data_IF_921823811070
#
_entry.id   IF_921823811070
#
_cell.length_a   1.000
_cell.length_b   1.000
_cell.length_c   1.000
_cell.angle_alpha   90.00
_cell.angle_beta   90.00
_cell.angle_gamma   90.00
#
_symmetry.space_group_name_H-M   'P 1'
#
loop_
_entity.id
_entity.type
_entity.pdbx_description
1 polymer ?
#
# COMPACT_ATOMS: atom_id res chain seq x y z
N UNK A 1 -10.95 5.33 0.96
CA UNK A 1 -10.33 6.56 0.12
C UNK A 1 -9.94 5.93 -0.97
N UNK A 2 -9.99 6.37 -2.40
CA UNK A 2 -10.24 6.31 -3.95
C UNK A 2 -8.17 5.84 -3.76
N UNK A 3 -8.03 4.52 -4.65
CA UNK A 3 -7.07 4.24 -4.75
C UNK A 3 -6.56 3.79 -6.11
N UNK A 4 -5.44 4.66 -6.96
CA UNK A 4 -4.89 4.07 -8.26
C UNK A 4 -3.24 3.11 -8.27
N UNK A 5 -3.64 2.13 -8.41
CA UNK A 5 -2.75 0.94 -8.95
C UNK A 5 -1.94 1.32 -10.36
N UNK A 6 -1.05 1.20 -10.08
CA UNK A 6 -0.57 1.96 -10.91
C UNK A 6 0.62 0.55 -12.17
N UNK A 7 0.40 0.54 -13.70
CA UNK A 7 0.99 -1.14 -14.40
C UNK A 7 2.44 -1.42 -13.65
N UNK A 8 3.16 -0.22 -13.21
CA UNK A 8 4.72 -0.59 -12.89
C UNK A 8 4.55 -1.33 -11.63
N UNK A 9 3.55 -0.83 -11.19
CA UNK A 9 3.50 -1.88 -9.54
C UNK A 9 2.80 -3.43 -10.12
N UNK A 10 1.84 -3.43 -10.63
CA UNK A 10 1.16 -4.46 -10.96
C UNK A 10 1.99 -5.61 -11.59
N UNK A 11 3.15 -4.87 -12.34
CA UNK A 11 4.10 -5.77 -13.15
C UNK A 11 5.07 -6.20 -11.79
N UNK A 12 5.52 -5.19 -10.58
CA UNK A 12 6.32 -5.95 -9.82
C UNK A 12 5.44 -7.05 -8.70
N UNK A 13 4.23 -6.50 -8.56
CA UNK A 13 3.85 -7.54 -7.74
C UNK A 13 3.68 -9.02 -8.51
N UNK A 14 3.94 -9.20 -9.83
CA UNK A 14 2.99 -10.20 -10.39
C UNK A 14 3.93 -10.87 -10.30
N UNK A 15 5.71 -10.42 -10.50
CA UNK A 15 7.25 -10.84 -10.70
C UNK A 15 7.69 -11.30 -9.44
N UNK A 16 7.82 -10.87 -8.39
CA UNK A 16 8.26 -10.93 -7.52
C UNK A 16 7.47 -11.06 -5.75
N UNK A 17 6.26 -10.84 -5.65
CA UNK A 17 5.44 -11.64 -4.83
C UNK A 17 5.14 -13.15 -4.86
N UNK A 18 5.30 -13.34 -3.19
CA UNK A 18 4.79 -14.43 -3.56
C UNK A 18 3.14 -14.53 -2.86
N UNK A 19 2.60 -16.03 -2.26
CA UNK A 19 1.50 -16.39 -1.93
C UNK A 19 0.98 -15.07 -1.03
N UNK A 20 1.82 -15.49 -0.06
CA UNK A 20 1.43 -14.78 1.28
C UNK A 20 2.07 -13.38 0.94
N UNK A 21 2.91 -13.17 0.47
CA UNK A 21 3.17 -11.53 0.34
C UNK A 21 1.69 -10.42 -0.29
N UNK A 22 1.02 -11.60 -1.45
CA UNK A 22 0.14 -10.98 -2.43
C UNK A 22 -1.15 -11.25 -1.18
N UNK A 23 -1.14 -11.67 -0.21
CA UNK A 23 -2.63 -12.10 0.54
C UNK A 23 -2.73 -10.90 1.51
N UNK A 24 -0.97 -10.75 1.92
CA UNK A 24 -0.46 -9.08 3.41
C UNK A 24 -1.11 -8.08 2.16
N UNK A 25 -1.10 -7.90 0.90
CA UNK A 25 -0.70 -6.87 0.35
C UNK A 25 -2.47 -6.50 0.01
N UNK A 26 -2.83 -7.80 -0.25
CA UNK A 26 -4.28 -7.42 -0.73
C UNK A 26 -5.37 -6.71 0.83
N UNK A 27 -4.73 -7.33 2.06
CA UNK A 27 -5.25 -6.75 3.39
C UNK A 27 -5.13 -5.11 3.19
N UNK A 28 -4.14 -5.29 3.37
CA UNK A 28 -3.31 -3.24 3.03
C UNK A 28 -4.51 -2.64 2.29
N UNK A 29 -4.40 -2.97 0.45
CA UNK A 29 -5.45 -2.33 -0.22
C UNK A 29 -6.37 -2.10 0.53
N UNK A 30 -7.43 -2.95 0.70
CA UNK A 30 -8.64 -3.05 1.53
C UNK A 30 -8.57 -2.18 2.58
N UNK A 31 -7.62 -1.92 3.76
CA UNK A 31 -7.77 -1.17 4.50
C UNK A 31 -7.41 -0.04 4.14
N UNK A 32 -6.70 0.09 3.39
CA UNK A 32 -6.52 1.62 2.96
C UNK A 32 -7.94 2.08 1.89
N UNK A 33 -8.85 1.23 1.25
CA UNK A 33 -9.63 1.60 0.56
C UNK A 33 -10.61 1.87 1.55
N UNK A 34 -10.87 1.58 2.36
CA UNK A 34 -11.98 1.78 3.80
C UNK A 34 -11.35 2.44 4.80
N UNK A 35 -10.04 3.00 4.72
CA UNK A 35 -9.26 4.36 5.91
C UNK A 35 -10.37 5.37 4.91
N UNK A 36 -10.81 6.35 6.48
CA UNK A 36 -11.26 7.57 6.31
C UNK A 36 -10.22 8.30 6.80
N UNK A 37 -9.21 8.25 7.14
CA UNK A 37 -8.25 9.13 7.64
C UNK A 37 -6.82 8.46 7.34
N UNK A 38 -5.65 9.38 7.03
CA UNK A 38 -4.27 8.48 7.20
C UNK A 38 -3.82 7.36 8.13
N UNK A 39 -4.16 8.02 9.68
CA UNK A 39 -4.32 7.48 10.91
C UNK A 39 -4.60 6.11 10.84
N UNK A 40 -5.70 5.80 10.33
CA UNK A 40 -6.30 4.95 10.11
C UNK A 40 -5.64 3.37 9.49
N UNK A 41 -4.42 4.35 8.43
CA UNK A 41 -4.13 2.98 7.86
C UNK A 41 -2.72 2.72 8.72
N UNK A 42 -3.09 1.14 9.14
CA UNK A 42 -1.71 0.16 10.30
C UNK A 42 -0.29 0.46 9.26
N UNK A 43 0.63 0.86 10.50
CA UNK A 43 2.06 0.56 9.58
C UNK A 43 2.69 1.88 8.67
N UNK A 44 1.30 2.48 8.44
CA UNK A 44 2.28 4.05 7.86
C UNK A 44 2.84 5.13 8.28
N UNK A 45 3.94 5.21 7.52
CA UNK A 45 4.92 5.80 7.84
C UNK A 45 5.05 6.79 6.86
N UNK A 46 5.81 8.47 7.32
CA UNK A 46 5.82 9.45 6.80
C UNK A 46 7.18 9.17 5.93
N UNK A 47 7.42 9.56 4.75
CA UNK A 47 8.19 9.78 4.08
C UNK A 47 9.24 11.20 4.32
N UNK A 48 10.74 10.99 4.87
CA UNK A 48 11.48 12.09 5.15
C UNK A 48 11.43 12.74 3.82
N UNK A 49 11.33 14.29 3.66
CA UNK A 49 11.69 14.69 2.12
C UNK A 49 10.80 14.76 1.32
N UNK A 50 10.18 14.32 1.75
CA UNK A 50 8.30 14.19 0.55
C UNK A 50 7.02 14.72 1.24
N UNK A 51 6.91 16.06 1.05
CA UNK A 51 5.48 16.63 1.26
C UNK A 51 4.19 15.92 1.56
N UNK A 52 3.49 14.90 0.43
CA UNK A 52 2.94 14.06 0.36
C UNK A 52 2.59 12.97 -0.10
N UNK A 53 4.11 12.22 0.34
CA UNK A 53 4.13 10.20 0.34
C UNK A 53 4.41 9.98 1.74
N UNK A 54 4.18 8.40 1.69
CA UNK A 54 3.91 7.61 2.73
C UNK A 54 4.56 6.06 2.04
N UNK A 55 5.11 5.39 3.52
CA UNK A 55 5.36 4.15 2.98
C UNK A 55 4.75 3.06 4.54
N UNK A 56 3.76 2.07 3.53
CA UNK A 56 3.70 1.02 4.38
C UNK A 56 4.77 0.14 4.43
N UNK A 57 5.00 -0.35 5.83
CA UNK A 57 6.64 -1.75 5.47
C UNK A 57 5.17 -3.44 5.59
N UNK A 58 5.83 -3.85 4.13
CA UNK A 58 5.26 -5.63 4.13
C UNK A 58 6.19 -6.49 4.82
#
# INVERSE_FOLDING_TARGET
MKTEITKKFLKQVNKTADKSTKKKLLDIIEKTQSATTLNDIPALKKLKGYKHTYRIRL
#
